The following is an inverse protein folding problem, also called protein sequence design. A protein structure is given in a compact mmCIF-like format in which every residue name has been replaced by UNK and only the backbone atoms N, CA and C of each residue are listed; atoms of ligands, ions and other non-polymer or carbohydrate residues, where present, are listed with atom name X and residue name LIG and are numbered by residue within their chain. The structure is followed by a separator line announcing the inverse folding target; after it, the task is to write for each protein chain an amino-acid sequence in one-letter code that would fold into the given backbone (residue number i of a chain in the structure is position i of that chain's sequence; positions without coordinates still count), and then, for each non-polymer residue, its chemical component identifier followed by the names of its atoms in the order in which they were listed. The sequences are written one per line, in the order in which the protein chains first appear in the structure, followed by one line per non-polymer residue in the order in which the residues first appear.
data_IF_077844033500
#
_entry.id   IF_077844033500
#
_cell.length_a   1.000
_cell.length_b   1.000
_cell.length_c   1.000
_cell.angle_alpha   90.00
_cell.angle_beta   90.00
_cell.angle_gamma   90.00
#
_symmetry.space_group_name_H-M   'P 1'
#
loop_
_entity.id
_entity.type
_entity.pdbx_description
1 polymer ?
#
# COMPACT_ATOMS: atom_id res chain seq x y z
N UNK A 1 -17.49 10.74 -1.98
CA UNK A 1 -17.05 9.73 -2.23
C UNK A 1 -15.79 9.00 -1.01
N UNK A 2 -16.39 8.54 0.50
CA UNK A 2 -15.74 7.59 1.39
C UNK A 2 -15.39 6.38 0.53
N UNK A 3 -13.50 6.11 -0.53
CA UNK A 3 -13.65 5.27 -0.82
C UNK A 3 -13.16 3.98 0.17
N UNK A 4 -14.82 3.15 0.91
CA UNK A 4 -14.33 2.54 1.99
C UNK A 4 -13.55 1.39 2.10
N UNK A 5 -12.74 0.81 0.78
CA UNK A 5 -11.93 -0.16 0.49
C UNK A 5 -10.43 0.80 0.55
N UNK A 6 -10.13 1.74 0.59
CA UNK A 6 -8.62 2.11 0.55
C UNK A 6 -7.82 1.89 1.68
N UNK A 7 -8.05 1.79 2.97
CA UNK A 7 -7.96 1.64 4.51
C UNK A 7 -7.55 -0.12 4.05
N UNK A 8 -8.46 -0.87 3.93
CA UNK A 8 -8.11 -2.16 4.12
C UNK A 8 -6.69 -2.51 2.82
N UNK A 9 -6.65 -2.21 1.85
CA UNK A 9 -5.13 -1.87 1.49
C UNK A 9 -3.78 -1.90 2.02
N UNK A 10 -4.13 -0.97 3.01
CA UNK A 10 -3.09 0.13 3.83
C UNK A 10 -3.10 -1.13 4.85
N UNK A 11 -3.60 -1.01 5.87
CA UNK A 11 -3.95 -1.54 7.19
C UNK A 11 -3.62 -3.24 7.06
N UNK A 12 -4.06 -4.06 5.85
CA UNK A 12 -3.30 -5.39 5.21
C UNK A 12 -5.10 -6.30 5.77
N UNK A 13 -6.11 -5.94 5.91
CA UNK A 13 -7.41 -6.44 6.09
C UNK A 13 -7.80 -7.15 5.18
N UNK A 14 -7.18 -6.30 3.75
CA UNK A 14 -7.39 -7.40 2.38
C UNK A 14 -6.50 -7.89 1.77
N UNK A 15 -5.95 -9.19 2.61
CA UNK A 15 -5.28 -9.93 2.09
C UNK A 15 -4.73 -10.01 0.53
N UNK A 16 -3.85 -10.31 0.00
CA UNK A 16 -3.73 -10.33 -1.52
C UNK A 16 -4.08 -12.13 -1.88
N UNK A 17 -5.23 -12.04 -3.05
CA UNK A 17 -5.93 -12.97 -3.60
C UNK A 17 -4.86 -14.16 -4.77
N UNK A 18 -5.24 -15.25 -4.28
CA UNK A 18 -4.60 -16.25 -5.14
C UNK A 18 -4.27 -15.47 -6.35
N UNK A 19 -3.32 -16.46 -7.34
CA UNK A 19 -2.97 -15.99 -8.83
C UNK A 19 -3.99 -16.25 -9.91
N UNK A 20 -4.54 -17.14 -9.14
CA UNK A 20 -5.59 -18.35 -9.60
C UNK A 20 -7.09 -17.50 -9.26
N UNK A 21 -7.55 -16.68 -8.54
CA UNK A 21 -8.37 -15.89 -7.88
C UNK A 21 -9.15 -14.95 -9.10
N UNK A 22 -9.92 -14.91 -9.61
CA UNK A 22 -10.75 -14.04 -10.61
C UNK A 22 -10.79 -12.48 -10.58
N UNK A 23 -10.69 -12.40 -8.88
CA UNK A 23 -10.42 -10.94 -8.12
C UNK A 23 -9.24 -10.51 -8.35
N UNK A 24 -8.19 -11.35 -8.53
CA UNK A 24 -6.65 -10.56 -8.39
C UNK A 24 -6.33 -9.49 -9.26
N UNK A 25 -7.13 -9.45 -10.77
CA UNK A 25 -6.38 -8.20 -11.49
C UNK A 25 -7.28 -7.30 -10.46
N UNK A 26 -8.46 -7.52 -10.07
CA UNK A 26 -9.45 -5.82 -9.34
C UNK A 26 -8.50 -5.49 -8.45
N UNK A 27 -7.72 -6.52 -7.79
CA UNK A 27 -7.08 -5.99 -6.39
C UNK A 27 -5.78 -5.75 -6.57
N UNK A 28 -5.03 -6.03 -7.82
CA UNK A 28 -3.94 -5.70 -8.41
C UNK A 28 -3.63 -4.21 -8.68
N UNK A 29 -4.59 -3.92 -9.34
CA UNK A 29 -4.91 -2.23 -10.10
C UNK A 29 -5.27 -1.39 -8.56
N UNK A 30 -6.41 -1.90 -7.85
CA UNK A 30 -6.44 -1.55 -6.71
C UNK A 30 -4.83 -0.95 -5.92
N UNK A 31 -4.37 -2.11 -5.70
CA UNK A 31 -2.95 -2.04 -4.90
C UNK A 31 -1.98 -0.85 -5.67
N UNK A 32 -2.21 -1.23 -6.87
CA UNK A 32 -1.27 0.08 -7.67
C UNK A 32 -2.10 1.26 -7.54
N UNK A 33 -3.33 1.68 -7.61
CA UNK A 33 -3.60 3.03 -7.57
C UNK A 33 -3.40 3.44 -5.82
N UNK A 34 -3.28 2.96 -4.97
CA UNK A 34 -3.11 3.35 -3.43
C UNK A 34 -1.38 3.35 -3.15
N UNK A 35 -0.73 2.82 -4.24
CA UNK A 35 0.91 2.83 -4.11
C UNK A 35 1.04 3.86 -4.99
N UNK A 36 0.25 4.37 -5.93
CA UNK A 36 0.20 5.90 -6.52
C UNK A 36 0.08 6.73 -5.59
N UNK A 37 -1.20 6.84 -4.85
CA UNK A 37 -1.61 7.24 -3.92
C UNK A 37 -0.53 7.95 -2.49
N UNK A 38 0.43 6.99 -2.17
CA UNK A 38 1.19 6.76 -1.16
C UNK A 38 2.57 7.81 -2.18
N UNK A 39 3.07 7.38 -3.06
CA UNK A 39 4.32 7.62 -3.72
C UNK A 39 4.06 9.18 -3.89
N UNK A 40 3.27 9.65 -4.46
CA UNK A 40 2.54 11.09 -4.14
C UNK A 40 2.50 12.29 -3.24
N UNK A 41 2.44 11.17 -1.66
CA UNK A 41 2.26 11.50 -0.85
C UNK A 41 3.33 12.01 -0.07
N UNK A 42 4.66 11.61 -0.21
CA UNK A 42 5.91 11.12 0.24
C UNK A 42 6.63 12.20 -0.39
N UNK A 43 7.74 12.82 0.44
CA UNK A 43 9.22 13.62 -0.35
C UNK A 43 9.96 11.94 -0.44
N UNK A 44 10.82 12.49 -2.00
CA UNK A 44 11.90 12.08 -2.09
C UNK A 44 12.64 11.19 -1.72
N UNK A 45 13.22 11.41 -0.25
CA UNK A 45 13.79 10.41 -0.25
C UNK A 45 13.00 9.00 0.80
N UNK A 46 11.89 9.38 1.22
CA UNK A 46 11.19 8.71 1.54
C UNK A 46 10.63 7.95 0.55
N UNK A 47 10.19 7.77 -0.35
CA UNK A 47 10.17 7.73 -2.09
C UNK A 47 11.01 6.21 -2.04
N UNK A 48 12.42 7.13 -2.53
CA UNK A 48 13.77 5.98 -2.65
C UNK A 48 13.62 4.79 -2.36
N UNK A 49 13.15 4.78 -0.77
CA UNK A 49 13.56 3.99 0.30
C UNK A 49 12.68 2.75 0.46
N UNK A 50 11.16 2.75 -0.47
CA UNK A 50 10.11 2.19 -0.42
C UNK A 50 9.88 2.16 -1.93
N UNK A 51 10.46 2.29 -2.85
CA UNK A 51 10.03 2.06 -4.67
C UNK A 51 9.94 0.62 -4.84
N UNK A 52 10.55 -0.14 -4.38
CA UNK A 52 10.85 -1.05 -4.30
C UNK A 52 9.75 -2.25 -4.04
N UNK A 53 9.32 -1.90 -3.11
CA UNK A 53 8.03 -2.82 -2.45
C UNK A 53 6.86 -2.39 -3.39
N UNK A 54 6.17 -3.71 -4.37
CA UNK A 54 5.04 -4.18 -4.72
C UNK A 54 3.57 -3.83 -3.94
N UNK A 55 3.69 -3.88 -2.63
CA UNK A 55 2.48 -3.95 -1.89
C UNK A 55 2.41 -2.63 -0.97
N UNK A 56 0.92 -2.36 -1.21
CA UNK A 56 0.62 -1.02 -0.56
C UNK A 56 0.87 -1.44 0.97
N UNK A 57 0.48 -2.22 1.50
CA UNK A 57 0.62 -2.57 2.78
C UNK A 57 1.56 -2.72 3.19
N UNK A 58 3.10 -3.20 2.54
CA UNK A 58 4.45 -3.11 2.76
C UNK A 58 4.83 -2.09 2.75
N UNK A 59 4.50 -1.35 1.90
CA UNK A 59 5.15 0.24 2.20
C UNK A 59 4.58 0.77 3.35
N UNK A 60 3.15 0.72 3.66
CA UNK A 60 2.53 1.13 4.85
C UNK A 60 3.07 0.99 6.14
N UNK A 61 3.34 -0.03 6.35
CA UNK A 61 3.97 -1.13 7.72
C UNK A 61 5.63 -0.46 7.68
N UNK A 62 6.36 -0.11 6.68
CA UNK A 62 7.65 -0.04 6.41
C UNK A 62 7.70 1.46 6.97
N UNK A 63 6.84 2.38 6.45
CA UNK A 63 6.54 3.66 7.16
C UNK A 63 6.33 3.93 8.42
N UNK A 64 5.21 2.96 8.91
CA UNK A 64 4.77 2.77 10.38
C UNK A 64 6.09 2.51 11.21
N UNK A 65 6.65 1.20 11.36
CA UNK A 65 7.75 1.03 11.95
C UNK A 65 9.10 1.89 11.86
N UNK A 66 9.25 2.86 10.57
CA UNK A 66 10.27 3.51 10.76
C UNK A 66 10.00 5.20 11.18
N UNK A 67 8.81 5.38 11.51
CA UNK A 67 8.06 6.73 11.94
C UNK A 67 7.52 6.59 13.54
N UNK A 68 6.55 5.04 13.82
CA UNK A 68 6.13 5.30 15.28
C UNK A 68 7.25 5.18 16.26
N UNK A 69 8.48 4.82 15.81
CA UNK A 69 9.21 4.95 17.36
C UNK A 69 10.13 6.00 17.76
N UNK A 70 8.97 7.29 17.87
CA UNK A 70 9.26 8.51 18.53
C UNK A 70 8.27 9.04 19.11
N UNK A 71 7.67 8.06 20.96
CA UNK A 71 8.07 8.72 21.67
C UNK A 71 8.62 7.15 22.87
#
# INVERSE_FOLDING_TARGET
LISKNKLKFVDGSLSQPSLLDPFYGAWERCNTMVLGWLHHSMTKPILKSILWIDQSVAVWKDLHDRFSQRD
#
